data_IF_646401379320
#
_entry.id   IF_646401379320
#
_cell.length_a   1.000
_cell.length_b   1.000
_cell.length_c   1.000
_cell.angle_alpha   90.00
_cell.angle_beta   90.00
_cell.angle_gamma   90.00
#
_symmetry.space_group_name_H-M   'P 1'
#
loop_
_entity.id
_entity.type
_entity.pdbx_description
1 polymer ?
#
# COMPACT_ATOMS: atom_id res chain seq x y z
N UNK A 1 24.37 -10.29 26.34
CA UNK A 1 24.90 -8.64 25.90
C UNK A 1 23.62 -8.25 25.63
N UNK A 2 23.01 -7.62 26.91
CA UNK A 2 21.66 -6.96 27.20
C UNK A 2 21.73 -5.46 26.19
N UNK A 3 21.03 -5.27 25.65
CA UNK A 3 20.80 -4.11 24.53
C UNK A 3 20.50 -3.36 25.54
N UNK A 4 21.41 -2.12 25.91
CA UNK A 4 20.72 -1.18 26.81
C UNK A 4 19.20 -0.20 25.88
N UNK A 5 18.23 0.08 26.36
CA UNK A 5 17.51 0.80 25.67
C UNK A 5 18.28 2.70 25.72
N UNK A 6 18.25 2.68 24.19
CA UNK A 6 18.54 4.43 24.06
C UNK A 6 17.70 5.55 25.07
N UNK A 7 18.43 6.09 25.54
CA UNK A 7 18.05 7.16 26.32
C UNK A 7 16.72 7.68 25.12
N UNK A 8 15.51 8.15 25.48
CA UNK A 8 14.97 9.28 24.98
C UNK A 8 15.35 10.71 25.13
N UNK A 9 16.27 10.97 23.64
CA UNK A 9 16.61 12.10 23.75
C UNK A 9 16.23 12.30 22.23
N UNK A 10 15.60 13.66 21.96
CA UNK A 10 15.58 14.48 20.98
C UNK A 10 14.41 13.69 20.29
N UNK A 11 13.48 13.40 19.90
CA UNK A 11 12.16 13.03 19.35
C UNK A 11 11.55 13.94 19.03
N UNK A 12 11.42 15.16 18.12
CA UNK A 12 10.93 16.30 17.80
C UNK A 12 9.18 15.09 17.66
N UNK A 13 8.55 15.55 18.19
CA UNK A 13 6.87 14.94 17.90
C UNK A 13 6.41 15.57 16.58
N UNK A 14 6.37 14.25 16.21
CA UNK A 14 5.89 14.34 14.49
C UNK A 14 4.27 14.39 15.15
N UNK A 15 3.77 15.22 15.27
CA UNK A 15 2.09 15.52 14.57
C UNK A 15 2.08 15.89 13.50
N UNK A 16 0.95 15.02 13.22
CA UNK A 16 0.50 14.89 11.61
C UNK A 16 -0.42 16.66 11.99
N UNK A 17 -0.69 16.73 10.65
CA UNK A 17 -0.97 18.35 10.29
C UNK A 17 -2.19 18.60 11.07
N UNK A 18 -2.47 19.59 11.71
CA UNK A 18 -3.35 20.29 12.58
C UNK A 18 -3.43 21.45 12.35
N UNK A 19 -4.90 21.89 12.41
CA UNK A 19 -5.38 23.38 12.73
C UNK A 19 -5.47 23.82 14.06
N UNK A 20 -4.66 24.64 14.60
CA UNK A 20 -4.39 24.94 15.83
C UNK A 20 -4.85 26.81 16.30
N UNK A 21 -6.03 27.22 16.86
CA UNK A 21 -6.19 27.94 17.26
C UNK A 21 -6.12 28.16 18.88
N UNK A 22 -5.48 29.32 19.24
CA UNK A 22 -5.35 29.50 20.43
C UNK A 22 -6.52 30.69 20.99
N UNK A 23 -6.87 30.43 22.29
CA UNK A 23 -8.30 31.66 22.71
C UNK A 23 -7.90 32.16 23.71
N UNK A 24 -7.17 33.22 23.92
CA UNK A 24 -6.79 33.38 25.06
C UNK A 24 -7.32 34.69 25.69
N UNK A 25 -7.77 34.61 26.84
CA UNK A 25 -8.70 35.64 27.85
C UNK A 25 -7.31 36.98 28.12
N UNK A 26 -8.04 37.86 27.70
CA UNK A 26 -7.18 39.18 27.83
C UNK A 26 -7.67 39.78 28.84
N UNK A 27 -8.40 39.60 29.51
CA UNK A 27 -9.82 40.55 30.47
C UNK A 27 -8.85 41.05 32.11
N UNK A 28 -9.65 42.09 32.03
CA UNK A 28 -9.04 43.06 33.05
C UNK A 28 -8.58 41.68 34.52
N UNK A 29 -9.07 40.81 34.61
CA UNK A 29 -9.13 39.71 36.13
C UNK A 29 -7.56 39.34 35.77
N UNK A 30 -7.12 39.22 33.91
CA UNK A 30 -5.57 38.41 33.97
C UNK A 30 -4.64 39.41 34.68
N UNK A 31 -3.77 39.22 35.86
CA UNK A 31 -2.53 39.93 35.96
C UNK A 31 -1.88 40.45 34.72
N UNK A 32 -0.54 40.92 35.18
CA UNK A 32 0.54 41.22 33.90
C UNK A 32 1.00 39.97 33.65
N UNK A 33 1.48 39.48 34.80
CA UNK A 33 2.76 38.49 35.15
C UNK A 33 1.98 36.95 34.80
N UNK A 34 0.51 36.78 34.94
CA UNK A 34 -0.44 35.95 34.52
C UNK A 34 -0.26 35.71 32.76
N UNK A 35 -0.42 37.09 32.00
CA UNK A 35 -0.68 36.96 30.68
C UNK A 35 0.72 36.59 30.17
N UNK A 36 1.75 37.15 31.02
CA UNK A 36 3.06 36.66 30.08
C UNK A 36 3.41 35.62 31.00
N UNK A 37 2.99 34.65 31.28
CA UNK A 37 2.67 33.08 31.35
C UNK A 37 2.23 32.75 30.36
N UNK A 38 1.01 32.67 30.39
CA UNK A 38 0.19 32.54 29.16
C UNK A 38 0.94 32.90 27.46
N UNK A 39 1.73 33.94 27.44
CA UNK A 39 2.46 34.16 26.25
C UNK A 39 3.84 33.00 26.41
N UNK A 40 4.22 32.93 27.33
CA UNK A 40 5.26 31.48 27.25
C UNK A 40 4.28 30.47 27.25
N UNK A 41 3.52 29.92 27.62
CA UNK A 41 3.01 28.82 27.33
C UNK A 41 2.83 28.78 25.68
N UNK A 42 1.97 29.82 24.80
CA UNK A 42 1.96 29.25 23.62
C UNK A 42 3.44 29.11 22.73
N UNK A 43 4.33 30.42 23.37
CA UNK A 43 5.64 30.02 22.70
C UNK A 43 6.18 28.53 22.64
N UNK A 44 6.05 27.98 24.19
CA UNK A 44 7.02 26.99 24.54
C UNK A 44 6.06 25.54 23.75
N UNK A 45 4.44 25.63 23.22
CA UNK A 45 3.86 24.76 22.45
C UNK A 45 3.89 25.41 20.81
N UNK A 46 4.34 25.99 20.64
CA UNK A 46 4.24 26.69 19.20
C UNK A 46 6.28 26.19 19.34
N UNK A 47 6.83 25.83 19.99
CA UNK A 47 8.36 25.83 19.59
C UNK A 47 8.65 24.02 19.34
N UNK A 48 7.23 23.16 20.36
CA UNK A 48 7.79 21.49 20.22
C UNK A 48 6.64 21.13 18.72
N UNK A 49 5.86 22.22 17.88
CA UNK A 49 5.55 21.66 16.84
C UNK A 49 5.88 22.30 15.51
N UNK A 50 5.89 20.94 14.78
CA UNK A 50 6.09 21.40 13.49
C UNK A 50 5.17 22.36 12.27
N UNK A 51 5.45 23.33 12.70
CA UNK A 51 4.70 24.64 12.01
C UNK A 51 5.16 24.96 10.33
N UNK A 52 3.79 25.12 10.04
CA UNK A 52 4.40 25.40 8.22
C UNK A 52 2.83 24.88 7.70
N UNK A 53 2.83 25.13 6.39
CA UNK A 53 1.71 25.07 5.44
C UNK A 53 0.96 23.72 5.64
N UNK A 54 2.07 22.67 5.43
CA UNK A 54 1.80 21.32 5.20
C UNK A 54 1.73 21.02 6.29
N UNK A 55 2.31 21.01 7.73
CA UNK A 55 2.04 20.64 8.84
C UNK A 55 1.04 21.53 9.97
N UNK A 56 1.43 21.85 11.17
CA UNK A 56 0.55 22.47 12.08
C UNK A 56 0.68 23.65 12.07
N UNK A 57 -0.55 24.58 11.41
CA UNK A 57 -0.95 25.90 11.30
C UNK A 57 -1.49 26.47 12.49
N UNK A 58 -0.69 27.62 13.06
CA UNK A 58 -1.00 28.05 14.25
C UNK A 58 -1.82 29.50 14.22
N UNK A 59 -3.01 29.62 15.10
CA UNK A 59 -3.71 31.00 15.19
C UNK A 59 -3.96 31.05 16.45
N UNK A 60 -3.69 32.66 17.17
CA UNK A 60 -4.09 32.91 17.70
C UNK A 60 -5.31 34.50 18.04
N UNK A 61 -6.26 34.10 18.73
CA UNK A 61 -7.33 35.17 18.76
C UNK A 61 -7.42 35.28 20.53
N UNK A 62 -7.39 36.59 20.76
CA UNK A 62 -7.04 37.34 22.14
C UNK A 62 -8.77 37.74 22.04
N UNK A 63 -9.41 38.12 23.65
CA UNK A 63 -10.56 38.49 23.78
C UNK A 63 -10.71 38.72 25.10
N UNK A 64 -11.62 40.11 25.00
CA UNK A 64 -11.68 40.17 26.33
C UNK A 64 -13.68 40.68 26.51
N UNK A 65 -13.90 41.91 26.32
CA UNK A 65 -15.20 42.81 25.82
C UNK A 65 -15.58 42.62 24.09
N UNK A 66 -14.25 42.58 23.35
CA UNK A 66 -14.07 42.02 22.17
C UNK A 66 -13.33 40.78 21.81
N UNK A 67 -13.68 40.80 20.64
CA UNK A 67 -12.46 39.80 19.94
C UNK A 67 -11.55 40.61 19.10
N UNK A 68 -10.37 40.49 19.45
CA UNK A 68 -8.90 40.52 18.44
C UNK A 68 -8.52 39.25 17.87
N UNK A 69 -8.44 39.09 16.34
CA UNK A 69 -7.57 38.73 16.03
C UNK A 69 -6.06 38.90 16.04
N UNK A 70 -5.32 38.02 16.44
CA UNK A 70 -3.79 38.34 16.66
C UNK A 70 -2.96 37.71 14.87
N UNK A 71 -3.29 36.48 15.07
CA UNK A 71 -2.97 36.62 13.21
C UNK A 71 -3.75 35.13 13.39
N UNK A 72 -4.01 34.74 11.99
CA UNK A 72 -4.92 34.01 11.57
C UNK A 72 -3.33 32.29 11.20
N UNK A 73 -4.41 31.56 10.90
CA UNK A 73 -3.79 30.30 10.47
C UNK A 73 -3.14 30.59 9.48
N UNK A 74 -3.30 31.38 8.71
CA UNK A 74 -2.59 31.43 6.95
C UNK A 74 -1.35 32.58 7.09
N UNK A 75 -1.41 33.45 8.26
CA UNK A 75 -0.96 34.86 8.29
C UNK A 75 0.79 34.14 8.11
N UNK A 76 1.05 33.51 9.02
CA UNK A 76 2.92 32.99 9.51
C UNK A 76 3.36 31.08 9.15
N UNK A 77 4.17 31.25 9.14
CA UNK A 77 4.44 29.47 8.38
C UNK A 77 5.58 29.52 9.56
N UNK A 78 6.17 30.42 10.03
CA UNK A 78 7.70 30.09 10.89
C UNK A 78 7.11 30.50 12.17
N UNK A 79 7.86 29.94 13.69
CA UNK A 79 7.94 30.26 14.75
C UNK A 79 8.51 31.36 15.11
N UNK A 80 9.63 31.62 14.28
CA UNK A 80 10.14 33.38 14.76
C UNK A 80 9.05 34.35 14.28
N UNK A 81 8.04 34.22 13.41
CA UNK A 81 6.43 35.22 13.14
C UNK A 81 5.86 35.40 13.77
N UNK A 82 5.85 33.66 14.49
CA UNK A 82 4.28 33.37 15.47
C UNK A 82 5.03 33.79 17.11
N UNK A 83 5.83 33.57 17.60
CA UNK A 83 6.63 34.16 18.64
C UNK A 83 6.70 36.02 18.90
N UNK A 84 7.17 36.35 17.63
CA UNK A 84 7.23 38.11 17.47
C UNK A 84 6.16 38.41 17.52
N UNK A 85 5.12 37.85 17.04
CA UNK A 85 3.82 38.23 17.00
C UNK A 85 2.64 37.94 18.63
N UNK A 86 3.00 37.21 19.31
CA UNK A 86 2.69 36.73 20.57
C UNK A 86 2.96 37.73 21.52
N UNK A 87 4.55 38.30 21.54
CA UNK A 87 5.00 38.95 22.52
C UNK A 87 4.33 40.28 22.04
N UNK A 88 4.18 40.68 20.97
CA UNK A 88 3.80 42.09 21.03
C UNK A 88 2.00 42.38 21.42
N UNK A 89 1.73 41.09 21.88
CA UNK A 89 -0.02 41.00 21.93
C UNK A 89 -0.02 42.17 23.35
N UNK A 90 -1.15 43.37 23.28
CA UNK A 90 -1.37 44.20 24.46
C UNK A 90 -2.45 43.71 24.87
N UNK A 91 -2.63 43.19 26.14
CA UNK A 91 -4.33 42.69 26.74
C UNK A 91 -4.87 43.45 26.83
N UNK A 92 -6.58 43.13 26.39
CA UNK A 92 -7.57 44.20 26.15
C UNK A 92 -8.47 45.04 27.28
N UNK A 93 -7.72 44.11 28.45
CA UNK A 93 -8.44 44.59 30.44
C UNK A 93 -9.65 44.89 29.64
N UNK A 94 -10.53 44.41 29.45
CA UNK A 94 -12.29 44.89 29.47
C UNK A 94 -13.06 43.30 30.19
N UNK A 95 -14.20 43.05 29.76
CA UNK A 95 -14.43 42.07 30.32
C UNK A 95 -14.46 41.19 29.81
N UNK A 96 -14.99 39.79 30.07
CA UNK A 96 -14.78 38.31 29.49
C UNK A 96 -16.08 37.78 28.84
N UNK A 97 -15.73 38.14 27.43
CA UNK A 97 -17.09 37.68 26.76
C UNK A 97 -16.40 36.03 25.99
N UNK A 98 -16.29 34.85 26.46
CA UNK A 98 -16.17 33.52 26.17
C UNK A 98 -16.55 33.38 24.84
N UNK A 99 -17.81 33.44 24.97
CA UNK A 99 -19.25 32.68 24.48
C UNK A 99 -18.67 33.34 22.60
N UNK A 100 -18.12 34.13 22.77
CA UNK A 100 -18.05 35.08 21.45
C UNK A 100 -16.95 34.84 20.85
N UNK A 101 -15.78 35.02 21.93
CA UNK A 101 -14.53 34.04 21.09
C UNK A 101 -14.75 33.19 20.44
N UNK A 102 -15.36 32.10 21.35
CA UNK A 102 -15.93 30.78 20.81
C UNK A 102 -16.33 31.03 18.97
N UNK A 103 -17.47 31.94 19.31
CA UNK A 103 -18.34 32.00 18.02
C UNK A 103 -17.01 32.59 16.60
N UNK A 104 -16.56 33.85 17.37
CA UNK A 104 -15.65 34.06 16.43
C UNK A 104 -14.32 32.64 15.54
N UNK A 105 -14.33 32.23 16.62
CA UNK A 105 -13.24 30.97 15.82
C UNK A 105 -13.86 29.98 15.43
N UNK A 106 -15.10 29.83 15.80
CA UNK A 106 -15.88 28.74 14.44
C UNK A 106 -16.16 29.87 13.27
N UNK A 107 -16.73 30.63 13.19
CA UNK A 107 -17.18 31.13 12.09
C UNK A 107 -16.21 31.85 11.24
N UNK A 108 -14.88 32.13 11.83
CA UNK A 108 -13.66 33.33 11.20
C UNK A 108 -12.47 32.29 10.96
N UNK A 109 -11.99 32.04 12.66
CA UNK A 109 -10.80 31.69 12.68
C UNK A 109 -10.35 29.98 11.99
N UNK A 110 -11.45 29.47 12.26
CA UNK A 110 -11.53 28.30 11.27
C UNK A 110 -12.05 28.04 10.03
N UNK A 111 -12.52 29.21 9.42
CA UNK A 111 -12.67 29.17 8.26
C UNK A 111 -11.77 28.95 6.86
N UNK A 112 -12.10 28.96 5.85
CA UNK A 112 -11.14 28.52 4.86
C UNK A 112 -11.07 29.96 4.32
N UNK A 113 -11.15 30.56 3.98
CA UNK A 113 -10.44 32.43 4.03
C UNK A 113 -9.71 32.81 5.34
N UNK A 114 -9.77 32.10 5.81
CA UNK A 114 -8.53 31.99 6.99
C UNK A 114 -6.84 31.57 7.16
N UNK A 115 -7.69 30.46 6.41
CA UNK A 115 -6.51 29.01 6.49
C UNK A 115 -6.82 28.15 6.82
N UNK A 116 -8.03 27.59 7.39
CA UNK A 116 -8.70 26.09 7.73
C UNK A 116 -8.48 25.37 6.74
N UNK A 117 -7.78 23.89 6.99
CA UNK A 117 -7.83 23.33 6.00
C UNK A 117 -9.03 22.05 6.02
N UNK A 118 -9.99 21.47 5.38
CA UNK A 118 -11.26 20.96 5.30
C UNK A 118 -10.60 19.55 5.93
N UNK A 119 -9.33 19.11 5.48
CA UNK A 119 -9.40 17.39 5.66
C UNK A 119 -8.28 17.48 6.63
N UNK A 120 -7.76 18.07 8.06
CA UNK A 120 -7.30 18.40 8.89
C UNK A 120 -7.87 18.63 10.31
N UNK A 121 -7.64 18.05 11.50
CA UNK A 121 -8.09 18.29 12.70
C UNK A 121 -8.28 19.92 12.57
N UNK A 122 -8.88 20.25 13.51
CA UNK A 122 -9.42 21.95 14.41
C UNK A 122 -9.43 21.58 15.83
N UNK A 123 -8.36 22.37 15.84
CA UNK A 123 -8.23 21.93 17.83
C UNK A 123 -8.19 23.53 18.53
N UNK A 124 -9.02 23.84 19.11
CA UNK A 124 -8.73 25.09 19.53
C UNK A 124 -8.40 25.03 21.27
N UNK A 125 -7.59 25.60 22.14
CA UNK A 125 -7.51 25.69 23.01
C UNK A 125 -7.73 27.42 23.81
N UNK A 126 -8.75 27.38 24.78
CA UNK A 126 -9.21 28.36 25.65
C UNK A 126 -8.63 28.15 27.06
N UNK A 127 -7.93 29.64 26.82
CA UNK A 127 -7.21 29.88 28.23
C UNK A 127 -7.96 31.07 28.68
N UNK A 128 -8.44 30.55 30.07
CA UNK A 128 -9.26 31.54 30.85
C UNK A 128 -9.14 31.82 32.70
N UNK A 129 -8.98 32.78 33.14
CA UNK A 129 -8.66 33.18 34.41
C UNK A 129 -10.16 33.60 35.03
N UNK A 130 -11.46 33.75 34.36
CA UNK A 130 -12.51 34.36 34.69
C UNK A 130 -13.43 33.07 34.54
N UNK A 131 -14.81 33.81 34.96
CA UNK A 131 -16.07 32.46 34.52
C UNK A 131 -16.74 33.96 33.55
N UNK A 132 -16.85 32.92 32.65
CA UNK A 132 -17.91 33.41 31.17
C UNK A 132 -18.44 34.90 31.63
N UNK A 133 -18.75 35.89 30.98
CA UNK A 133 -19.76 36.86 30.92
C UNK A 133 -21.48 36.63 30.03
N UNK A 134 -21.15 35.27 29.01
CA UNK A 134 -22.00 35.54 28.38
C UNK A 134 -22.48 33.99 28.14
N UNK A 135 -23.03 33.57 27.71
CA UNK A 135 -23.63 31.93 27.57
C UNK A 135 -22.57 31.32 26.43
N UNK A 136 -21.97 30.00 27.25
CA UNK A 136 -20.77 29.30 26.53
C UNK A 136 -21.26 28.22 26.17
N UNK A 137 -22.51 27.44 26.56
CA UNK A 137 -22.62 26.47 26.41
C UNK A 137 -23.10 25.78 25.26
N UNK A 138 -24.04 26.68 24.31
CA UNK A 138 -24.71 26.16 22.62
C UNK A 138 -24.07 26.58 22.23
N UNK A 139 -22.94 27.77 22.19
CA UNK A 139 -21.93 28.05 21.30
C UNK A 139 -20.61 27.00 21.33
N UNK A 140 -20.33 26.46 22.22
CA UNK A 140 -18.85 25.72 22.74
C UNK A 140 -19.47 24.08 21.24
N UNK A 141 -20.86 23.76 21.92
CA UNK A 141 -21.50 22.65 21.41
C UNK A 141 -21.91 23.25 19.91
N UNK A 142 -22.30 23.83 19.37
CA UNK A 142 -21.81 24.44 17.81
C UNK A 142 -21.55 23.93 17.32
N UNK A 143 -19.71 23.99 18.24
CA UNK A 143 -18.59 24.33 17.49
C UNK A 143 -18.19 23.31 17.57
N UNK A 144 -18.13 22.13 18.73
CA UNK A 144 -17.96 20.80 18.70
C UNK A 144 -18.18 20.32 17.51
N UNK A 145 -19.84 20.40 17.36
CA UNK A 145 -20.62 19.59 16.06
C UNK A 145 -20.15 19.86 14.68
N UNK A 146 -19.51 21.00 14.31
CA UNK A 146 -18.67 21.57 13.46
C UNK A 146 -17.61 20.93 13.48
N UNK A 147 -17.10 19.72 13.96
CA UNK A 147 -15.95 19.49 14.36
C UNK A 147 -14.72 19.70 14.59
N UNK A 148 -14.56 21.13 15.56
CA UNK A 148 -13.55 21.62 16.48
C UNK A 148 -13.70 20.97 17.84
N UNK A 149 -12.49 20.31 18.13
CA UNK A 149 -11.95 19.99 19.25
C UNK A 149 -11.53 20.98 19.96
N UNK A 150 -12.12 21.03 21.42
CA UNK A 150 -12.01 22.33 21.99
C UNK A 150 -11.35 21.75 23.56
N UNK A 151 -10.20 22.68 23.69
CA UNK A 151 -9.55 21.84 25.40
C UNK A 151 -9.85 23.37 26.01
N UNK A 152 -10.08 22.95 27.32
CA UNK A 152 -10.56 24.27 28.00
C UNK A 152 -9.35 24.32 29.19
N UNK A 153 -8.85 25.29 29.54
CA UNK A 153 -7.54 25.48 30.50
C UNK A 153 -8.13 26.68 31.80
N UNK A 154 -8.30 26.18 32.47
CA UNK A 154 -8.72 27.17 33.61
C UNK A 154 -7.79 27.50 34.84
N UNK A 155 -6.95 28.21 35.02
CA UNK A 155 -6.38 28.94 35.81
C UNK A 155 -7.01 30.07 36.99
N UNK A 156 -6.17 29.97 38.17
CA UNK A 156 -6.92 30.53 39.15
C UNK A 156 -7.90 30.03 39.77
N UNK A 157 -8.98 30.93 39.34
CA UNK A 157 -10.42 30.91 40.34
C UNK A 157 -11.21 30.45 39.45
N UNK A 158 -10.74 29.87 37.88
CA UNK A 158 -11.75 29.42 36.76
C UNK A 158 -12.26 28.43 37.39
N UNK A 159 -13.88 28.72 36.69
CA UNK A 159 -15.13 27.56 36.97
C UNK A 159 -15.04 26.53 36.50
N UNK A 160 -15.05 25.74 37.24
CA UNK A 160 -14.59 24.37 36.31
C UNK A 160 -16.28 23.31 35.66
N UNK A 161 -17.68 24.27 35.93
CA UNK A 161 -18.68 24.10 34.90
C UNK A 161 -18.69 24.75 33.77
N UNK A 162 -17.90 26.32 33.81
CA UNK A 162 -17.98 26.99 32.75
C UNK A 162 -16.93 25.74 31.48
N UNK A 163 -15.47 25.14 32.09
CA UNK A 163 -15.19 24.89 31.43
C UNK A 163 -15.46 23.32 30.66
N UNK A 164 -16.30 22.61 31.75
CA UNK A 164 -16.65 21.79 30.96
C UNK A 164 -17.94 21.68 30.06
N UNK A 165 -18.45 22.69 30.09
CA UNK A 165 -19.78 23.68 29.13
C UNK A 165 -18.85 23.91 27.51
N UNK A 166 -17.43 24.10 27.93
CA UNK A 166 -16.96 24.48 26.58
C UNK A 166 -16.24 23.54 26.00
N UNK A 167 -15.36 22.53 26.74
CA UNK A 167 -14.80 21.16 26.27
C UNK A 167 -15.48 20.46 25.62
N UNK A 168 -14.66 19.65 24.47
CA UNK A 168 -15.03 18.11 24.10
C UNK A 168 -15.09 17.59 24.92
N UNK A 169 -15.72 15.93 24.97
CA UNK A 169 -15.68 15.37 25.57
C UNK A 169 -14.40 13.99 25.29
N UNK A 170 -13.87 13.45 26.02
CA UNK A 170 -14.04 13.15 27.50
C UNK A 170 -13.37 14.44 28.31
N UNK A 171 -13.82 14.83 29.42
CA UNK A 171 -13.34 15.61 30.37
C UNK A 171 -12.03 15.76 30.99
N UNK A 172 -11.50 14.45 31.17
CA UNK A 172 -10.52 14.13 31.68
C UNK A 172 -9.25 14.67 30.88
N UNK A 173 -9.69 14.89 29.51
CA UNK A 173 -8.82 14.62 28.30
C UNK A 173 -8.67 16.27 28.03
N UNK A 174 -9.57 17.04 28.20
CA UNK A 174 -10.17 18.29 27.41
C UNK A 174 -10.03 19.14 28.71
N UNK A 175 -10.33 19.02 29.54
CA UNK A 175 -10.53 20.17 30.65
C UNK A 175 -9.50 20.14 31.75
N UNK A 176 -8.46 21.10 32.18
CA UNK A 176 -7.63 21.06 33.01
C UNK A 176 -7.79 22.35 33.52
N UNK A 177 -7.73 22.20 35.29
CA UNK A 177 -8.14 23.47 36.32
C UNK A 177 -6.38 23.36 36.54
N UNK A 178 -5.79 24.62 36.64
CA UNK A 178 -4.51 24.69 37.38
C UNK A 178 -4.77 26.07 38.42
N UNK A 179 -4.08 25.77 39.54
CA UNK A 179 -3.95 26.76 40.69
C UNK A 179 -3.74 28.15 40.36
N UNK A 180 -2.41 27.65 39.21
CA UNK A 180 -1.46 29.39 39.02
C UNK A 180 -1.20 29.19 37.66
N UNK A 181 -1.01 29.98 36.98
CA UNK A 181 -0.15 29.95 35.38
C UNK A 181 1.01 29.21 35.51
N UNK A 182 2.06 29.54 36.85
CA UNK A 182 2.74 28.14 36.83
C UNK A 182 2.66 26.94 36.30
N UNK A 183 1.54 26.62 36.63
CA UNK A 183 0.98 25.04 36.27
C UNK A 183 0.87 24.75 34.49
N UNK A 184 0.89 25.99 34.28
CA UNK A 184 0.06 25.89 33.05
C UNK A 184 1.60 25.68 31.89
N UNK A 185 2.81 25.08 32.48
CA UNK A 185 3.83 24.96 32.07
C UNK A 185 3.59 23.71 31.82
N UNK A 186 3.29 23.02 32.81
CA UNK A 186 3.39 21.41 33.10
C UNK A 186 2.17 21.38 32.33
N UNK A 187 0.96 21.94 32.12
CA UNK A 187 0.19 21.18 31.40
C UNK A 187 0.32 20.91 29.67
N UNK A 188 1.26 22.18 29.20
CA UNK A 188 1.79 22.51 28.02
C UNK A 188 2.29 21.45 27.49
N UNK A 189 3.35 20.44 28.65
CA UNK A 189 3.98 19.16 28.29
C UNK A 189 3.50 17.93 28.15
N UNK A 190 1.93 17.90 29.21
CA UNK A 190 1.36 16.86 28.99
C UNK A 190 0.32 17.00 27.56
N UNK A 191 -0.15 18.57 26.96
CA UNK A 191 -0.61 18.32 25.88
C UNK A 191 0.17 18.33 24.60
N UNK A 192 0.89 18.63 24.61
CA UNK A 192 2.28 17.93 23.74
C UNK A 192 1.85 16.67 23.59
N UNK A 193 1.89 15.72 24.31
CA UNK A 193 1.97 14.60 24.40
C UNK A 193 0.88 14.02 23.89
N UNK A 194 -0.53 14.57 23.81
CA UNK A 194 -1.65 14.44 23.60
C UNK A 194 -1.69 14.63 21.64
N UNK A 195 -1.50 15.80 21.70
CA UNK A 195 -1.19 15.74 19.96
C UNK A 195 0.04 15.66 19.05
N UNK A 196 1.19 15.05 20.09
CA UNK A 196 2.21 14.45 19.62
C UNK A 196 1.30 12.72 19.32
N UNK A 197 1.42 12.60 17.87
CA UNK A 197 0.76 11.10 18.01
C UNK A 197 2.24 10.00 17.66
N UNK A 198 2.40 9.17 18.58
CA UNK A 198 3.58 8.38 18.98
C UNK A 198 3.51 7.44 17.87
N UNK A 199 3.79 7.98 16.47
CA UNK A 199 4.05 6.32 15.70
C UNK A 199 4.47 5.00 15.79
N UNK A 200 3.47 4.57 16.54
CA UNK A 200 3.81 3.20 16.85
C UNK A 200 4.58 2.54 16.18
N UNK A 201 4.09 2.46 14.49
CA UNK A 201 5.09 1.94 13.54
C UNK A 201 6.67 2.10 13.74
N UNK A 202 7.33 3.21 13.97
CA UNK A 202 8.68 3.96 14.66
C UNK A 202 9.19 3.00 15.72
N UNK A 203 8.42 3.76 16.74
CA UNK A 203 8.86 3.53 18.26
C UNK A 203 8.56 2.35 19.09
N UNK A 204 7.59 1.35 18.42
CA UNK A 204 7.44 0.13 18.73
C UNK A 204 7.93 -1.09 17.66
N UNK A 205 8.59 -2.13 18.77
CA UNK A 205 8.41 -3.18 17.66
C UNK A 205 6.73 -4.02 17.33
N UNK A 206 6.18 -3.48 16.48
CA UNK A 206 5.52 -3.90 15.73
C UNK A 206 5.15 -5.22 15.21
N UNK A 207 6.31 -5.78 14.82
CA UNK A 207 6.15 -6.86 14.34
C UNK A 207 5.12 -7.53 13.04
N UNK A 208 5.15 -6.57 12.36
CA UNK A 208 4.59 -6.05 11.03
C UNK A 208 5.75 -7.29 9.50
N UNK A 209 4.44 -8.18 9.00
CA UNK A 209 5.45 -8.83 8.14
C UNK A 209 6.11 -8.15 7.23
N UNK A 210 5.36 -7.13 6.77
CA UNK A 210 5.13 -5.94 5.70
C UNK A 210 4.98 -4.59 5.63
N UNK A 211 4.02 -4.30 6.14
CA UNK A 211 3.68 -2.88 5.75
C UNK A 211 3.25 -2.42 7.29
N UNK A 212 3.44 -1.12 8.47
CA UNK A 212 2.77 -0.95 9.44
C UNK A 212 2.28 0.47 8.91
N UNK A 213 1.20 0.45 9.06
CA UNK A 213 0.19 1.61 8.91
C UNK A 213 0.00 2.41 10.73
N UNK A 214 0.34 3.46 10.94
CA UNK A 214 0.05 4.33 12.22
C UNK A 214 -1.19 4.71 12.32
N UNK A 215 -1.90 4.32 13.62
CA UNK A 215 -2.87 5.11 13.63
C UNK A 215 -3.14 6.24 14.79
N UNK A 216 -3.91 6.55 15.30
CA UNK A 216 -3.89 7.70 16.72
C UNK A 216 -4.35 6.45 17.81
N UNK A 217 -3.13 6.43 18.71
CA UNK A 217 -2.76 5.68 19.89
C UNK A 217 -3.05 4.13 19.37
N UNK A 218 -2.59 3.52 18.24
CA UNK A 218 -2.73 2.32 17.92
C UNK A 218 -1.84 2.10 16.32
N UNK A 219 -1.64 0.81 16.13
CA UNK A 219 -0.91 0.62 14.33
C UNK A 219 -1.70 -0.67 13.96
N UNK A 220 -1.59 -0.88 12.41
CA UNK A 220 -2.15 -2.07 12.01
C UNK A 220 -1.54 -2.54 10.83
N UNK A 221 -1.26 -3.55 10.92
CA UNK A 221 -0.10 -4.42 9.80
C UNK A 221 -1.26 -4.67 8.01
N UNK A 222 -0.40 -4.39 7.48
CA UNK A 222 -0.95 -4.55 5.79
C UNK A 222 0.08 -5.51 4.71
N UNK A 223 -0.53 -6.41 4.57
CA UNK A 223 0.16 -6.62 3.44
C UNK A 223 0.64 -6.03 2.42
N UNK A 224 1.47 -6.30 1.37
CA UNK A 224 2.05 -5.98 0.02
C UNK A 224 0.75 -6.73 -0.85
N UNK A 225 0.77 -6.19 -2.14
CA UNK A 225 -0.56 -6.63 -3.04
C UNK A 225 -0.24 -8.30 -3.42
N UNK A 226 -1.06 -9.45 -3.42
CA UNK A 226 -0.63 -10.82 -3.64
C UNK A 226 -0.13 -11.67 -2.55
N UNK A 227 -0.34 -11.31 -1.15
CA UNK A 227 -0.10 -11.83 0.08
C UNK A 227 -1.81 -11.08 0.77
N UNK A 228 -2.42 -12.54 1.65
CA UNK A 228 -3.02 -12.15 2.55
C UNK A 228 -2.45 -11.98 4.37
N UNK A 229 -3.35 -10.76 5.29
CA UNK A 229 -2.86 -11.00 6.24
C UNK A 229 -3.61 -11.87 7.47
N UNK A 230 -2.97 -12.59 8.03
CA UNK A 230 -3.45 -13.55 9.14
C UNK A 230 -3.79 -13.46 9.80
N UNK A 231 -4.74 -14.34 10.65
CA UNK A 231 -5.62 -13.95 11.79
C UNK A 231 -4.64 -13.57 13.09
N UNK A 232 -3.29 -13.54 13.37
CA UNK A 232 -2.62 -12.63 14.05
C UNK A 232 -2.37 -11.11 13.86
N UNK A 233 -2.88 -10.90 12.50
CA UNK A 233 -2.96 -9.15 12.47
C UNK A 233 -2.12 -8.80 11.73
N UNK A 234 -0.47 -9.80 11.66
CA UNK A 234 0.80 -9.43 11.84
C UNK A 234 1.24 -9.82 10.98
N UNK A 235 1.36 -10.85 10.80
CA UNK A 235 1.63 -12.30 9.51
C UNK A 235 1.15 -11.95 8.00
N UNK A 236 1.98 -12.28 7.00
CA UNK A 236 1.06 -12.11 5.81
C UNK A 236 1.28 -13.62 4.84
N UNK A 237 0.34 -13.99 4.25
CA UNK A 237 0.61 -15.20 3.27
C UNK A 237 0.72 -15.29 2.25
N UNK A 238 1.25 -15.71 1.19
CA UNK A 238 0.94 -15.40 -0.28
C UNK A 238 0.32 -16.06 -0.69
N UNK A 239 -0.79 -15.31 -1.54
CA UNK A 239 -1.63 -16.00 -2.30
C UNK A 239 -1.51 -17.12 -3.19
N UNK A 240 -1.64 -18.46 -3.42
CA UNK A 240 -1.33 -19.19 -3.78
C UNK A 240 -2.54 -19.59 -5.10
N UNK A 241 -2.21 -18.71 -6.19
CA UNK A 241 -3.71 -18.97 -7.60
C UNK A 241 -3.65 -20.36 -7.81
N UNK A 242 -2.42 -21.19 -7.68
CA UNK A 242 -1.98 -22.38 -8.58
C UNK A 242 -3.05 -23.53 -7.56
N UNK A 243 -2.65 -22.99 -6.23
CA UNK A 243 -3.30 -24.12 -5.11
C UNK A 243 -4.50 -24.30 -5.12
N UNK A 244 -5.09 -22.93 -5.93
CA UNK A 244 -6.35 -22.62 -5.38
C UNK A 244 -7.63 -22.54 -6.94
N UNK A 245 -6.79 -23.22 -8.03
CA UNK A 245 -7.04 -23.41 -9.10
C UNK A 245 -7.56 -22.31 -10.01
N UNK A 246 -7.40 -21.23 -9.45
CA UNK A 246 -7.41 -19.93 -10.22
C UNK A 246 -6.50 -19.43 -11.29
N UNK A 247 -5.97 -20.56 -11.83
CA UNK A 247 -5.47 -20.10 -12.88
C UNK A 247 -5.51 -21.26 -14.49
N UNK A 248 -5.21 -20.77 -15.47
CA UNK A 248 -5.41 -21.04 -16.79
C UNK A 248 -4.01 -22.05 -17.66
N UNK A 249 -3.35 -22.34 -16.77
CA UNK A 249 -2.52 -23.29 -17.50
C UNK A 249 -2.70 -24.75 -17.96
N UNK A 250 -1.97 -24.51 -19.35
CA UNK A 250 -2.58 -26.05 -19.87
C UNK A 250 -1.72 -27.31 -18.83
N UNK A 251 -0.48 -26.86 -18.71
CA UNK A 251 0.52 -28.16 -17.99
C UNK A 251 0.83 -27.84 -16.46
N UNK A 252 1.33 -27.06 -16.20
CA UNK A 252 2.53 -26.67 -15.12
C UNK A 252 2.51 -25.06 -14.55
N UNK A 253 1.40 -24.92 -13.67
CA UNK A 253 1.20 -24.15 -13.22
C UNK A 253 2.75 -23.42 -11.64
N UNK A 254 3.45 -22.28 -11.65
CA UNK A 254 4.38 -22.32 -11.17
C UNK A 254 3.67 -20.45 -10.23
N UNK A 255 3.30 -20.73 -9.07
CA UNK A 255 2.84 -19.95 -8.22
C UNK A 255 3.81 -18.53 -7.73
N UNK A 256 3.61 -17.41 -7.75
CA UNK A 256 3.83 -16.26 -7.00
C UNK A 256 2.81 -15.30 -6.45
N UNK A 257 3.65 -14.39 -5.55
CA UNK A 257 2.77 -13.44 -4.78
C UNK A 257 1.29 -12.81 -5.95
N UNK A 258 0.08 -13.18 -5.62
CA UNK A 258 -0.66 -12.65 -6.61
C UNK A 258 -0.70 -12.66 -8.47
N UNK A 259 -0.18 -13.86 -8.13
CA UNK A 259 0.17 -13.77 -9.79
C UNK A 259 0.26 -15.72 -10.10
N UNK A 260 0.92 -15.77 -11.08
CA UNK A 260 1.18 -17.34 -11.44
C UNK A 260 1.84 -17.44 -12.71
N UNK A 261 2.82 -18.34 -13.10
CA UNK A 261 3.48 -18.33 -14.50
C UNK A 261 3.43 -19.64 -14.62
N UNK A 262 2.73 -19.78 -16.65
CA UNK A 262 2.60 -21.22 -16.90
C UNK A 262 4.10 -21.96 -17.11
N UNK A 263 4.46 -23.12 -17.01
CA UNK A 263 5.09 -23.78 -18.03
C UNK A 263 4.59 -25.41 -18.56
N UNK A 264 5.97 -25.39 -19.26
CA UNK A 264 5.08 -26.73 -20.16
C UNK A 264 6.22 -28.18 -19.74
N UNK A 265 5.77 -29.52 -19.26
CA UNK A 265 6.58 -30.43 -18.91
C UNK A 265 7.39 -30.92 -19.86
N UNK A 266 8.33 -31.57 -19.69
CA UNK A 266 9.59 -31.64 -20.87
C UNK A 266 9.26 -32.38 -22.25
N UNK A 267 9.58 -31.75 -23.24
CA UNK A 267 9.16 -31.76 -24.84
C UNK A 267 8.57 -30.99 -24.90
N UNK A 268 7.47 -30.00 -24.19
CA UNK A 268 6.79 -29.09 -24.81
C UNK A 268 7.28 -27.90 -24.36
N UNK A 269 6.76 -26.40 -25.69
CA UNK A 269 7.59 -25.07 -25.38
C UNK A 269 5.99 -24.77 -25.01
N UNK A 270 6.51 -23.43 -24.34
CA UNK A 270 5.17 -22.55 -24.00
C UNK A 270 4.78 -21.72 -25.55
N UNK A 271 3.99 -21.43 -25.24
CA UNK A 271 3.37 -20.70 -26.38
C UNK A 271 3.27 -19.33 -26.36
N UNK A 272 3.02 -18.56 -27.27
CA UNK A 272 2.75 -16.58 -27.41
C UNK A 272 1.80 -16.68 -26.38
N UNK A 273 0.67 -17.43 -25.87
CA UNK A 273 -0.16 -16.93 -24.93
C UNK A 273 0.36 -17.12 -23.46
N UNK A 274 1.64 -17.39 -23.24
CA UNK A 274 2.26 -18.14 -21.98
C UNK A 274 1.72 -19.00 -20.66
N UNK A 275 0.23 -19.62 -21.51
CA UNK A 275 -0.58 -20.60 -21.03
C UNK A 275 -0.83 -22.03 -21.67
N UNK A 276 -0.67 -22.23 -22.92
CA UNK A 276 -0.62 -23.30 -23.79
C UNK A 276 0.59 -24.09 -23.79
N UNK A 277 0.71 -25.53 -24.46
CA UNK A 277 1.76 -25.53 -24.37
C UNK A 277 1.75 -26.87 -26.02
N UNK A 278 3.03 -26.38 -26.71
CA UNK A 278 3.04 -27.11 -28.24
C UNK A 278 3.88 -28.44 -27.95
N UNK A 279 4.16 -29.50 -27.89
CA UNK A 279 4.95 -30.37 -28.39
C UNK A 279 6.06 -30.12 -29.65
N UNK A 280 7.56 -29.97 -28.87
CA UNK A 280 8.45 -29.80 -29.60
C UNK A 280 8.41 -30.69 -30.82
N UNK A 281 8.75 -29.84 -32.23
CA UNK A 281 8.70 -30.27 -33.44
C UNK A 281 10.23 -30.63 -33.30
N UNK A 282 10.91 -31.42 -33.19
CA UNK A 282 12.75 -32.43 -33.37
C UNK A 282 12.48 -32.14 -34.86
N UNK A 283 11.66 -32.47 -35.51
CA UNK A 283 11.57 -32.50 -37.23
C UNK A 283 12.25 -30.91 -37.83
N UNK A 284 12.03 -30.03 -37.05
CA UNK A 284 11.57 -28.63 -37.57
C UNK A 284 13.01 -28.22 -37.51
N UNK A 285 13.67 -28.91 -37.09
CA UNK A 285 15.24 -28.20 -36.47
C UNK A 285 16.41 -28.87 -37.57
N UNK A 286 15.23 -29.30 -38.82
CA UNK A 286 16.69 -29.84 -40.03
C UNK A 286 16.22 -31.23 -39.73
N UNK A 287 16.29 -32.26 -40.93
CA UNK A 287 15.75 -33.60 -41.21
C UNK A 287 16.86 -33.93 -40.97
N UNK A 288 16.99 -34.50 -39.29
CA UNK A 288 17.69 -35.56 -38.31
C UNK A 288 18.01 -36.36 -39.05
N UNK A 289 18.61 -36.53 -40.28
CA UNK A 289 18.92 -37.73 -40.76
C UNK A 289 18.19 -39.09 -40.86
N UNK A 290 17.25 -38.65 -41.22
CA UNK A 290 16.47 -39.21 -41.61
C UNK A 290 16.42 -39.45 -43.17
N UNK A 291 16.19 -40.51 -43.72
CA UNK A 291 16.25 -40.76 -45.18
C UNK A 291 15.07 -40.73 -46.33
N UNK A 292 14.23 -40.41 -45.47
CA UNK A 292 12.81 -40.23 -46.21
C UNK A 292 11.85 -38.98 -45.34
N UNK A 293 10.85 -39.93 -44.37
CA UNK A 293 10.23 -39.32 -43.63
C UNK A 293 10.68 -39.31 -41.80
N UNK A 294 10.63 -37.56 -41.06
CA UNK A 294 10.69 -37.78 -39.85
C UNK A 294 9.50 -37.52 -39.29
N UNK A 295 9.25 -38.11 -38.24
CA UNK A 295 8.00 -37.99 -37.15
C UNK A 295 8.20 -37.35 -35.60
N UNK A 296 8.35 -36.31 -35.84
CA UNK A 296 8.13 -35.81 -34.21
C UNK A 296 7.66 -36.93 -33.01
N UNK A 297 8.07 -37.21 -31.92
CA UNK A 297 7.67 -37.80 -31.28
C UNK A 297 7.64 -37.20 -29.35
N UNK A 298 7.01 -37.26 -28.44
CA UNK A 298 7.51 -36.85 -27.40
C UNK A 298 9.19 -37.07 -27.06
N UNK A 299 9.82 -36.11 -26.65
CA UNK A 299 11.16 -35.85 -26.06
C UNK A 299 12.08 -36.43 -27.45
N UNK A 300 11.68 -36.67 -28.81
CA UNK A 300 12.24 -36.68 -29.80
C UNK A 300 11.68 -36.97 -31.30
N UNK A 301 12.33 -37.96 -31.86
CA UNK A 301 11.66 -37.65 -33.35
C UNK A 301 12.16 -39.39 -33.62
N UNK A 302 11.20 -39.58 -34.87
CA UNK A 302 11.31 -41.26 -35.48
C UNK A 302 11.29 -41.03 -37.07
N UNK A 303 12.41 -41.91 -37.51
CA UNK A 303 12.20 -42.07 -38.99
C UNK A 303 11.17 -42.61 -39.40
N UNK A 304 10.55 -42.73 -40.70
CA UNK A 304 9.68 -43.65 -41.38
C UNK A 304 9.91 -43.60 -42.48
N UNK A 305 9.66 -44.74 -43.10
CA UNK A 305 10.05 -44.75 -44.63
C UNK A 305 8.49 -44.86 -45.68
N UNK A 306 8.92 -44.31 -46.17
CA UNK A 306 7.68 -44.48 -47.62
C UNK A 306 7.35 -45.64 -48.08
N UNK A 307 6.31 -45.82 -48.50
CA UNK A 307 5.55 -47.20 -48.92
C UNK A 307 6.51 -47.79 -50.09
N UNK A 308 6.66 -49.24 -49.48
CA UNK A 308 7.20 -49.81 -50.37
C UNK A 308 8.71 -50.17 -49.80
N UNK A 309 9.40 -49.57 -48.62
CA UNK A 309 10.56 -49.18 -47.90
C UNK A 309 10.13 -49.95 -46.71
N UNK A 310 11.19 -50.90 -46.36
CA UNK A 310 11.49 -50.52 -44.91
C UNK A 310 12.32 -50.07 -43.94
N UNK A 311 12.05 -49.74 -42.60
CA UNK A 311 12.89 -49.05 -42.35
C UNK A 311 14.34 -49.35 -41.23
N UNK A 312 15.81 -49.91 -41.96
CA UNK A 312 17.20 -50.16 -41.23
C UNK A 312 16.96 -49.87 -39.40
N UNK A 313 18.07 -51.17 -39.43
CA UNK A 313 18.37 -51.32 -38.06
C UNK A 313 19.38 -49.96 -36.99
N UNK A 314 19.11 -49.14 -38.11
CA UNK A 314 19.68 -47.46 -37.97
C UNK A 314 18.71 -46.71 -37.45
N UNK A 315 17.43 -47.36 -38.00
CA UNK A 315 16.28 -46.45 -37.61
C UNK A 315 16.53 -45.05 -37.77
N UNK A 316 17.03 -45.13 -39.15
CA UNK A 316 17.01 -43.62 -40.06
C UNK A 316 16.90 -43.76 -41.86
N UNK A 317 17.61 -45.00 -42.10
CA UNK A 317 17.74 -45.71 -43.36
C UNK A 317 16.84 -46.39 -44.06
N UNK A 318 16.14 -46.39 -45.33
CA UNK A 318 15.18 -46.90 -45.75
C UNK A 318 15.87 -48.15 -46.99
N UNK A 319 15.23 -49.06 -46.77
CA UNK A 319 15.77 -49.78 -48.06
C UNK A 319 14.67 -50.22 -48.50
N UNK A 320 14.36 -50.61 -49.68
CA UNK A 320 13.67 -51.03 -50.68
C UNK A 320 13.18 -52.13 -50.31
N UNK A 321 11.83 -52.85 -50.31
CA UNK A 321 11.44 -53.87 -49.85
C UNK A 321 11.39 -54.92 -51.20
N UNK A 322 12.46 -55.97 -50.71
CA UNK A 322 12.04 -56.90 -52.01
C UNK A 322 11.35 -58.11 -52.26
N UNK A 323 10.10 -57.75 -52.72
CA UNK A 323 9.39 -58.41 -52.78
C UNK A 323 9.29 -59.83 -53.52
N UNK A 324 10.63 -60.53 -54.08
CA UNK A 324 11.17 -61.35 -54.70
C UNK A 324 12.09 -62.45 -53.46
N UNK A 325 11.94 -61.65 -52.86
CA UNK A 325 12.90 -62.28 -51.40
C UNK A 325 11.94 -63.41 -50.57
N UNK A 326 10.54 -62.65 -50.81
CA UNK A 326 9.77 -63.79 -49.49
C UNK A 326 9.12 -64.45 -50.02
N UNK A 327 9.74 -65.59 -50.91
CA UNK A 327 9.98 -67.05 -51.46
C UNK A 327 8.58 -66.82 -52.15
N UNK A 328 8.09 -66.32 -53.25
CA UNK A 328 6.69 -66.54 -53.81
C UNK A 328 7.01 -66.21 -55.35
N UNK A 329 8.30 -66.06 -55.62
CA UNK A 329 8.38 -65.87 -57.40
C UNK A 329 7.60 -66.86 -57.78
N UNK A 330 6.49 -67.03 -57.84
CA UNK A 330 5.47 -67.89 -59.24
C UNK A 330 6.81 -67.61 -60.71
N UNK A 331 7.36 -66.75 -60.70
CA UNK A 331 8.51 -66.32 -62.04
C UNK A 331 9.22 -67.69 -62.30
N UNK A 332 8.44 -68.09 -63.24
CA UNK A 332 9.90 -69.46 -64.03
C UNK A 332 10.89 -69.62 -63.69
N UNK A 333 11.33 -67.93 -64.36
CA UNK A 333 12.89 -68.02 -64.18
C UNK A 333 13.40 -66.85 -63.63
N UNK A 334 13.28 -65.17 -63.74
CA UNK A 334 13.56 -64.44 -62.87
C UNK A 334 12.77 -63.64 -62.44
N UNK A 335 13.19 -63.55 -60.98
CA UNK A 335 12.10 -62.43 -60.66
C UNK A 335 12.69 -60.95 -60.23
N UNK A 336 11.78 -59.57 -60.75
CA UNK A 336 12.16 -58.51 -60.44
C UNK A 336 11.78 -57.41 -59.55
N UNK A 337 12.47 -57.07 -58.49
CA UNK A 337 11.63 -56.61 -57.41
C UNK A 337 11.51 -55.11 -57.63
N UNK A 338 10.45 -54.77 -57.89
CA UNK A 338 10.27 -52.96 -57.83
C UNK A 338 9.60 -51.90 -56.66
N UNK A 339 9.67 -51.25 -56.66
CA UNK A 339 8.48 -50.26 -55.56
C UNK A 339 7.65 -50.89 -55.34
N UNK A 340 6.72 -51.16 -54.39
CA UNK A 340 5.93 -51.68 -54.26
C UNK A 340 4.99 -52.97 -54.66
N UNK A 341 5.80 -53.88 -55.38
CA UNK A 341 5.48 -55.07 -56.29
C UNK A 341 6.86 -55.89 -57.14
N UNK A 342 6.95 -56.84 -57.82
CA UNK A 342 7.68 -57.79 -58.41
C UNK A 342 6.74 -57.92 -59.89
N UNK A 343 7.92 -58.08 -60.77
CA UNK A 343 7.68 -58.39 -62.09
C UNK A 343 8.66 -60.10 -62.78
N UNK A 344 8.17 -60.61 -63.01
CA UNK A 344 8.93 -61.91 -63.15
C UNK A 344 9.15 -61.39 -65.02
N UNK A 345 10.82 -61.50 -65.04
CA UNK A 345 11.43 -62.11 -66.51
C UNK A 345 12.02 -63.00 -67.11
N UNK A 346 11.89 -63.68 -68.17
CA UNK A 346 12.33 -64.57 -68.59
C UNK A 346 13.67 -64.41 -69.38
N UNK A 347 14.46 -65.20 -69.58
CA UNK A 347 15.94 -65.23 -69.96
C UNK A 347 16.43 -65.60 -71.26
N UNK A 348 17.48 -64.74 -71.99
CA UNK A 348 17.49 -64.87 -72.75
C UNK A 348 16.97 -66.19 -73.73
N UNK A 349 16.13 -65.57 -74.93
CA UNK A 349 15.72 -66.54 -75.87
C UNK A 349 14.44 -66.64 -75.65
N UNK A 350 13.55 -66.38 -74.26
CA UNK A 350 12.93 -67.29 -74.35
C UNK A 350 11.28 -65.57 -74.18
N UNK A 351 10.32 -65.65 -74.30
CA UNK A 351 9.03 -64.72 -74.34
C UNK A 351 8.37 -64.53 -73.00
N UNK A 352 7.76 -64.40 -72.01
CA UNK A 352 7.30 -63.90 -70.87
C UNK A 352 5.96 -64.13 -71.61
N UNK A 353 5.12 -65.10 -71.03
CA UNK A 353 3.45 -65.71 -71.44
C UNK A 353 2.34 -64.68 -70.62
N UNK A 354 1.12 -64.64 -71.85
CA UNK A 354 0.32 -63.82 -71.19
C UNK A 354 -0.26 -64.06 -69.69
N UNK A 355 0.65 -65.24 -68.41
CA UNK A 355 0.24 -65.22 -67.27
C UNK A 355 1.21 -64.53 -66.46
N UNK A 356 2.06 -63.91 -67.41
CA UNK A 356 2.91 -62.90 -66.80
C UNK A 356 4.05 -63.71 -65.84
N UNK A 357 4.00 -64.48 -65.99
CA UNK A 357 4.65 -65.45 -65.08
C UNK A 357 6.01 -67.10 -65.46
N UNK A 358 5.54 -67.37 -66.51
CA UNK A 358 5.98 -68.13 -67.08
C UNK A 358 6.62 -68.14 -68.77
N UNK A 359 7.40 -68.40 -69.34
CA UNK A 359 8.56 -68.32 -70.31
C UNK A 359 8.32 -69.58 -71.37
N UNK A 360 8.30 -69.17 -72.76
CA UNK A 360 7.88 -70.14 -73.44
C UNK A 360 9.14 -69.51 -74.86
N UNK A 361 10.16 -70.42 -75.13
CA UNK A 361 11.27 -70.68 -76.20
C UNK A 361 10.76 -69.98 -77.54
#
# INVERSE_FOLDING_TARGET
MEARPKAAGDQKCKSGPVDLVFIIDGSRSVRPHEFETMRKFMIDIIHELDVGLDATRVGVVQYSSQVQNVFSLKDFTTHQQMVKAINEIIPLAQGTMTGLAIRYAMNVAFSTVEGARTNVPHVAVIVTDGRPQDRVAEVAAAARESGIEIYAVGVARADMTSLRAMASPPFEDHVFLVESFDLIHQFGLQFQDKLCKIDLCIESDHGCDHICESSPGSYQCLCLPGYTLNDDGKTCTAIDLCADGKHDCEQICISSPGSFTCDCNTGYTLNEDKRTCTMIDYCSFGNESCEHECVSILNGFNCRCKEGYTLNEDKKTCTMIDYCSFGNDSCEHECVSVLQSFYCRCNEGYTLNEDETTCTS
#
